data_IF_034216702786
#
_entry.id   IF_034216702786
#
_cell.length_a   1.000
_cell.length_b   1.000
_cell.length_c   1.000
_cell.angle_alpha   90.00
_cell.angle_beta   90.00
_cell.angle_gamma   90.00
#
_symmetry.space_group_name_H-M   'P 1'
#
loop_
_entity.id
_entity.type
_entity.pdbx_description
1 polymer ?
#
# COMPACT_ATOMS: atom_id res chain seq x y z
N UNK A 1 -9.67 -12.24 -1.62
CA UNK A 1 -8.94 -11.04 -2.00
C UNK A 1 -8.09 -10.25 -1.45
N UNK A 2 -6.69 -9.76 -1.89
CA UNK A 2 -5.96 -9.19 -1.70
C UNK A 2 -5.57 -7.66 -1.84
N UNK A 3 -5.40 -7.00 -0.99
CA UNK A 3 -5.27 -5.11 -0.84
C UNK A 3 -4.24 -4.73 -0.47
N UNK A 4 -3.21 -4.77 -1.96
CA UNK A 4 -2.41 -3.43 -1.60
C UNK A 4 -2.01 -2.30 -1.57
N UNK A 5 -1.59 -1.24 -0.53
CA UNK A 5 -1.96 -0.06 -0.52
C UNK A 5 -0.28 0.13 -0.51
N UNK A 6 -0.32 1.23 -1.81
CA UNK A 6 1.41 1.87 -1.81
C UNK A 6 1.38 3.05 -2.10
N UNK A 7 2.30 4.04 -2.40
CA UNK A 7 2.55 5.57 -3.25
C UNK A 7 3.51 5.10 -4.20
N UNK A 8 3.95 4.07 -4.29
CA UNK A 8 5.26 4.01 -5.11
C UNK A 8 4.73 2.94 -5.98
N UNK A 9 4.56 2.61 -7.44
CA UNK A 9 4.10 1.72 -8.07
C UNK A 9 4.61 1.66 -9.68
N UNK A 10 5.20 1.03 -10.19
CA UNK A 10 5.43 1.05 -11.77
C UNK A 10 4.31 1.71 -12.21
N UNK A 11 3.95 2.38 -13.51
CA UNK A 11 5.59 3.04 -14.34
C UNK A 11 6.53 3.88 -13.54
N UNK A 12 6.78 4.06 -12.17
CA UNK A 12 7.99 4.42 -11.78
C UNK A 12 9.07 3.60 -11.72
N UNK A 13 10.30 3.91 -12.18
CA UNK A 13 11.49 2.95 -11.13
C UNK A 13 11.77 3.56 -9.97
N UNK A 14 11.81 2.12 -9.36
CA UNK A 14 12.33 2.29 -7.94
C UNK A 14 12.91 0.53 -7.52
N UNK A 15 13.57 0.74 -6.23
CA UNK A 15 13.78 -0.53 -5.42
C UNK A 15 12.19 -0.84 -5.01
N UNK A 16 11.63 -0.11 -4.37
CA UNK A 16 10.24 -0.55 -3.75
C UNK A 16 9.09 -0.59 -4.55
N UNK A 17 9.20 0.04 -5.76
CA UNK A 17 8.49 -0.12 -6.78
C UNK A 17 8.44 -1.47 -7.19
N UNK A 18 9.65 -2.19 -7.49
CA UNK A 18 9.79 -3.57 -8.22
C UNK A 18 9.68 -4.42 -7.22
N UNK A 19 9.69 -4.24 -5.61
CA UNK A 19 9.40 -4.58 -4.95
C UNK A 19 8.05 -5.40 -4.87
N UNK A 20 7.14 -4.15 -4.97
CA UNK A 20 5.46 -3.82 -4.85
C UNK A 20 5.13 -4.71 -5.63
N UNK A 21 5.91 -4.53 -7.34
CA UNK A 21 5.39 -5.37 -8.61
C UNK A 21 5.56 -7.09 -8.20
N UNK A 22 6.65 -7.50 -7.97
CA UNK A 22 6.98 -8.56 -7.80
C UNK A 22 6.18 -9.27 -7.01
N UNK A 23 5.70 -8.87 -5.53
CA UNK A 23 4.83 -9.12 -4.86
C UNK A 23 3.48 -9.35 -5.00
N UNK A 24 2.74 -8.16 -5.79
CA UNK A 24 1.60 -7.89 -6.77
C UNK A 24 1.42 -9.23 -7.70
N UNK A 25 2.88 -9.49 -8.91
CA UNK A 25 2.70 -10.75 -9.75
C UNK A 25 2.46 -12.05 -8.80
N UNK A 26 3.03 -12.49 -8.08
CA UNK A 26 3.19 -13.81 -7.13
C UNK A 26 1.84 -13.53 -6.56
N UNK A 27 1.71 -12.98 -5.57
CA UNK A 27 0.05 -13.31 -5.67
C UNK A 27 -0.93 -13.16 -6.00
N UNK A 28 -0.94 -12.29 -7.31
CA UNK A 28 -1.82 -12.59 -7.83
C UNK A 28 -2.06 -13.60 -8.94
N UNK A 29 -1.00 -14.90 -8.74
CA UNK A 29 -1.49 -16.22 -9.31
C UNK A 29 -2.23 -16.96 -9.13
N UNK A 30 -2.43 -16.81 -7.53
CA UNK A 30 -3.32 -17.71 -6.67
C UNK A 30 -4.31 -16.56 -6.33
N UNK A 31 -4.37 -15.35 -6.09
CA UNK A 31 -5.81 -14.48 -5.58
C UNK A 31 -5.87 -13.22 -6.54
N UNK A 32 -7.00 -12.97 -5.86
CA UNK A 32 -7.51 -11.27 -6.45
C UNK A 32 -6.83 -10.36 -5.79
N UNK A 33 -5.52 -9.68 -6.65
CA UNK A 33 -5.05 -8.87 -5.99
C UNK A 33 -5.56 -7.36 -6.48
N UNK A 34 -5.78 -6.01 -5.43
CA UNK A 34 -6.13 -4.87 -5.75
C UNK A 34 -5.33 -4.02 -5.63
N UNK A 35 -4.28 -3.29 -6.33
CA UNK A 35 -3.26 -2.21 -6.01
C UNK A 35 -3.92 -1.00 -5.90
N UNK A 36 -3.53 -0.25 -4.57
CA UNK A 36 -4.13 1.56 -4.57
C UNK A 36 -3.08 2.08 -5.02
N UNK A 37 -2.18 2.40 -5.52
CA UNK A 37 -1.00 3.01 -5.92
C UNK A 37 -1.58 5.11 -6.46
N UNK A 38 -0.72 5.57 -6.22
CA UNK A 38 -0.66 6.80 -6.45
C UNK A 38 -0.90 7.21 -8.08
N UNK A 39 -0.58 7.61 -8.69
CA UNK A 39 -0.61 8.20 -10.20
C UNK A 39 0.43 9.02 -10.20
N UNK A 40 1.49 8.72 -11.20
CA UNK A 40 2.85 9.32 -11.77
C UNK A 40 3.06 9.79 -12.82
N UNK A 41 2.44 8.80 -13.69
CA UNK A 41 2.48 9.17 -15.24
C UNK A 41 1.00 8.36 -16.11
N UNK A 42 0.29 9.27 -16.47
CA UNK A 42 -0.74 8.73 -16.77
C UNK A 42 -0.99 7.85 -18.10
N UNK A 43 0.31 8.13 -19.42
CA UNK A 43 0.19 7.66 -20.18
C UNK A 43 0.76 5.98 -19.78
N UNK A 44 2.26 5.96 -19.18
CA UNK A 44 2.73 5.00 -18.92
C UNK A 44 2.53 4.23 -18.15
N UNK A 45 1.42 4.66 -16.85
CA UNK A 45 1.15 4.18 -15.59
C UNK A 45 -0.18 2.95 -16.62
N UNK A 46 -0.83 3.97 -17.63
CA UNK A 46 -1.89 2.98 -18.45
C UNK A 46 -1.78 1.96 -19.12
N UNK A 47 -0.35 2.22 -19.56
CA UNK A 47 0.42 0.99 -20.59
C UNK A 47 0.55 -0.09 -19.48
N UNK A 48 1.34 0.24 -18.69
CA UNK A 48 1.67 -0.68 -17.23
C UNK A 48 0.72 -1.56 -16.82
N UNK A 49 -0.81 -1.33 -16.35
CA UNK A 49 -1.73 -1.29 -15.91
C UNK A 49 -2.56 -2.56 -16.92
N UNK A 50 -2.41 -2.16 -18.12
CA UNK A 50 -2.75 -2.49 -19.33
C UNK A 50 -2.19 -4.13 -19.76
N UNK A 51 -0.98 -3.73 -19.59
CA UNK A 51 0.33 -5.06 -19.91
C UNK A 51 -0.18 -6.19 -18.39
N UNK A 52 -0.45 -5.98 -17.50
CA UNK A 52 -0.79 -6.67 -16.08
C UNK A 52 -1.70 -7.17 -15.55
N UNK A 53 -3.03 -6.50 -16.49
CA UNK A 53 -4.42 -6.60 -16.02
C UNK A 53 -5.13 -7.77 -15.68
N UNK A 54 -4.32 -8.92 -15.74
CA UNK A 54 -4.38 -9.85 -16.06
C UNK A 54 -4.14 -11.24 -14.39
N UNK A 55 -3.02 -10.49 -13.62
CA UNK A 55 -2.28 -10.68 -12.74
C UNK A 55 -2.41 -9.66 -11.43
N UNK A 56 -3.33 -8.93 -11.75
CA UNK A 56 -3.39 -7.62 -10.56
C UNK A 56 -4.79 -6.67 -11.09
N UNK A 57 -5.00 -6.11 -10.44
CA UNK A 57 -6.05 -4.81 -10.93
C UNK A 57 -4.98 -3.91 -10.14
N UNK A 58 -4.96 -2.71 -11.14
CA UNK A 58 -4.30 -0.90 -10.44
C UNK A 58 -5.17 -0.23 -10.43
N UNK A 59 -5.75 0.29 -9.38
CA UNK A 59 -6.72 1.58 -9.00
C UNK A 59 -5.44 3.19 -8.75
N UNK A 60 -5.67 3.60 -9.53
CA UNK A 60 -4.43 5.05 -9.23
C UNK A 60 -5.07 6.16 -9.09
N UNK A 61 -4.52 7.04 -8.50
CA UNK A 61 -4.98 8.04 -7.80
C UNK A 61 -4.54 9.07 -7.95
N UNK A 62 -4.89 10.11 -8.81
CA UNK A 62 -4.43 11.39 -8.98
C UNK A 62 -4.41 12.35 -7.88
N UNK A 63 -3.85 13.92 -8.45
CA UNK A 63 -4.39 15.23 -8.11
C UNK A 63 -3.89 16.06 -6.63
N UNK A 64 -4.21 16.66 -6.05
CA UNK A 64 -3.59 17.31 -4.95
C UNK A 64 -4.02 15.91 -3.33
N UNK A 65 -2.79 16.10 -2.85
CA UNK A 65 -2.16 15.14 -1.78
C UNK A 65 -3.76 14.99 -0.48
N UNK A 66 -4.28 15.73 -0.47
CA UNK A 66 -5.32 15.75 0.27
C UNK A 66 -6.73 14.98 0.20
N UNK A 67 -7.41 15.48 -1.42
CA UNK A 67 -7.97 14.58 -2.17
C UNK A 67 -7.81 13.32 -2.74
N UNK A 68 -6.95 13.07 -3.30
CA UNK A 68 -5.98 11.66 -3.53
C UNK A 68 -6.00 10.67 -2.13
N UNK A 69 -5.59 11.27 -0.99
CA UNK A 69 -6.12 10.43 0.17
C UNK A 69 -7.09 10.25 0.30
N UNK A 70 -8.39 11.08 0.17
CA UNK A 70 -9.67 10.75 0.61
C UNK A 70 -10.21 10.22 -0.44
N UNK A 71 -10.10 10.23 -1.73
CA UNK A 71 -10.69 9.35 -2.74
C UNK A 71 -10.36 7.93 -2.75
N UNK A 72 -8.68 7.68 -2.02
CA UNK A 72 -8.36 6.35 -1.81
C UNK A 72 -8.84 5.35 -0.89
N UNK A 73 -8.91 6.53 0.43
CA UNK A 73 -9.91 5.33 1.24
C UNK A 73 -11.23 5.15 1.51
N UNK A 74 -11.91 6.59 0.49
CA UNK A 74 -12.94 5.83 0.36
C UNK A 74 -14.17 4.79 -0.72
N UNK A 75 -12.96 4.48 -1.49
CA UNK A 75 -12.63 3.26 -2.85
C UNK A 75 -12.44 2.50 -1.57
N UNK A 76 -11.84 2.46 -0.68
CA UNK A 76 -11.32 1.15 -0.19
C UNK A 76 -12.00 0.86 0.82
N UNK A 77 -12.67 1.88 1.31
CA UNK A 77 -13.89 1.20 2.46
C UNK A 77 -15.00 0.95 2.04
N UNK A 78 -15.44 1.19 0.59
CA UNK A 78 -16.18 0.31 -0.42
C UNK A 78 -15.85 -1.15 -0.89
N UNK A 79 -14.67 -0.75 -0.99
CA UNK A 79 -13.85 -2.84 -1.63
C UNK A 79 -14.40 -3.53 -0.06
N UNK A 80 -13.91 -2.83 0.70
CA UNK A 80 -14.02 -3.80 1.81
C UNK A 80 -15.80 -4.63 2.54
N UNK A 81 -16.07 -3.13 2.19
CA UNK A 81 -17.97 -3.60 2.49
C UNK A 81 -18.32 -4.79 1.65
N UNK A 82 -17.96 -4.44 0.21
CA UNK A 82 -18.35 -5.46 -0.48
C UNK A 82 -17.98 -7.07 -0.67
N UNK A 83 -16.85 -6.94 0.12
CA UNK A 83 -16.04 -8.14 -0.85
C UNK A 83 -15.19 -8.25 0.65
N UNK A 84 -15.24 -10.27 0.76
CA UNK A 84 -14.17 -10.81 1.85
C UNK A 84 -12.60 -10.37 1.23
N UNK A 85 -12.12 -9.33 2.24
CA UNK A 85 -10.51 -9.32 1.91
C UNK A 85 -10.08 -9.96 2.95
N UNK A 86 -8.88 -10.91 2.12
CA UNK A 86 -8.06 -11.66 3.29
C UNK A 86 -6.99 -10.82 3.94
N UNK A 87 -6.01 -9.95 3.51
CA UNK A 87 -5.29 -9.20 3.68
C UNK A 87 -4.86 -8.10 2.99
N UNK A 88 -4.52 -7.44 4.03
CA UNK A 88 -4.06 -5.37 3.14
C UNK A 88 -2.67 -5.41 4.00
N UNK A 89 -2.07 -5.56 2.44
CA UNK A 89 -0.39 -5.27 2.76
C UNK A 89 0.16 -3.84 1.65
N UNK A 90 0.90 -2.84 2.89
CA UNK A 90 1.28 -1.94 2.94
C UNK A 90 2.97 -1.73 2.35
N UNK A 91 3.01 -0.85 1.36
CA UNK A 91 4.67 -0.75 1.15
C UNK A 91 5.43 -0.05 2.58
N UNK A 92 4.85 0.97 3.18
CA UNK A 92 5.12 2.05 3.99
C UNK A 92 4.05 2.14 5.05
N UNK A 93 4.81 2.67 6.82
CA UNK A 93 4.00 3.05 7.42
C UNK A 93 2.95 4.33 7.31
N UNK A 94 3.72 5.19 5.49
CA UNK A 94 2.75 6.22 5.28
C UNK A 94 1.07 5.89 4.41
N UNK A 95 1.24 4.62 3.65
CA UNK A 95 0.14 4.28 3.04
C UNK A 95 -0.41 3.78 3.91
N UNK A 96 -0.40 3.19 5.13
CA UNK A 96 -1.05 3.05 6.22
C UNK A 96 -1.85 3.79 7.43
N UNK A 97 -1.12 4.82 6.89
CA UNK A 97 -1.17 6.17 8.26
C UNK A 97 -2.82 5.98 8.36
N UNK A 98 -3.80 6.85 7.38
CA UNK A 98 -4.68 7.13 7.37
C UNK A 98 -5.96 5.44 7.45
N UNK A 99 -5.79 4.39 6.84
CA UNK A 99 -6.65 3.20 6.58
C UNK A 99 -6.25 2.59 7.87
N UNK A 100 -4.90 2.36 8.76
CA UNK A 100 -5.39 2.09 10.42
C UNK A 100 -5.99 2.47 11.26
N UNK A 101 -6.37 4.34 11.17
CA UNK A 101 -6.91 4.53 12.05
C UNK A 101 -8.58 4.18 11.34
N UNK A 102 -8.91 3.96 10.59
CA UNK A 102 -10.36 3.91 9.66
C UNK A 102 -10.76 2.47 10.01
N UNK A 103 -9.78 1.23 9.69
CA UNK A 103 -9.87 0.26 9.31
C UNK A 103 -9.73 -0.53 10.67
N UNK A 104 -9.35 -0.10 11.38
CA UNK A 104 -9.13 -0.87 13.26
C UNK A 104 -10.27 -1.68 13.47
N UNK A 105 -11.54 -1.87 13.01
CA UNK A 105 -12.51 -1.87 13.75
C UNK A 105 -13.30 -3.49 12.16
N UNK A 106 -12.06 -3.62 11.22
CA UNK A 106 -12.64 -4.96 10.20
C UNK A 106 -12.50 -6.02 10.10
N UNK A 107 -11.28 -6.32 11.67
CA UNK A 107 -10.59 -7.84 11.42
C UNK A 107 -10.26 -8.43 10.43
N UNK A 108 -9.26 -7.61 9.34
CA UNK A 108 -8.95 -7.74 8.22
C UNK A 108 -7.20 -7.94 8.73
N UNK A 109 -6.91 -8.82 8.78
CA UNK A 109 -4.97 -9.07 8.49
C UNK A 109 -4.68 -7.67 8.07
N UNK A 110 -3.03 -7.23 8.47
CA UNK A 110 -2.85 -6.40 7.83
C UNK A 110 -1.35 -6.57 8.00
N UNK A 111 -0.17 -6.40 7.24
CA UNK A 111 0.95 -6.20 7.15
C UNK A 111 1.64 -5.00 6.44
N UNK A 112 2.55 -4.17 7.26
CA UNK A 112 3.53 -3.21 6.49
C UNK A 112 5.04 -3.92 6.67
N UNK A 113 5.40 -3.19 5.34
CA UNK A 113 6.42 -3.14 4.95
C UNK A 113 7.15 -2.28 5.81
N UNK A 114 8.15 -2.34 6.24
CA UNK A 114 9.28 -1.05 6.79
C UNK A 114 10.97 -1.06 5.58
N UNK A 115 11.48 -0.11 5.72
CA UNK A 115 12.55 0.01 4.69
C UNK A 115 13.79 0.62 5.63
N UNK A 116 13.89 0.70 6.71
CA UNK A 116 15.09 1.52 7.71
C UNK A 116 14.71 2.86 7.73
N UNK A 117 14.45 3.63 6.59
CA UNK A 117 14.54 5.31 6.54
C UNK A 117 13.30 5.58 7.33
N UNK A 118 12.20 4.77 8.20
CA UNK A 118 11.65 5.26 9.32
C UNK A 118 12.55 5.16 10.81
N UNK A 119 13.44 4.87 10.71
CA UNK A 119 14.51 4.13 12.08
C UNK A 119 15.28 6.04 12.32
N UNK A 120 16.08 6.08 11.34
CA UNK A 120 16.73 6.95 10.97
C UNK A 120 16.02 8.73 11.50
N UNK A 121 14.45 8.86 11.05
CA UNK A 121 14.00 10.05 11.48
C UNK A 121 14.21 10.89 12.54
N UNK A 122 14.67 12.18 12.60
CA UNK A 122 15.38 12.57 14.00
C UNK A 122 14.17 13.23 14.69
N UNK A 123 12.84 13.62 13.86
CA UNK A 123 11.63 14.22 14.79
C UNK A 123 10.85 13.58 15.12
N UNK A 124 10.45 14.03 16.64
CA UNK A 124 9.57 13.52 17.80
C UNK A 124 7.95 13.21 17.14
N UNK A 125 8.03 14.07 16.45
CA UNK A 125 6.33 14.05 15.73
C UNK A 125 6.52 12.86 14.86
N UNK A 126 7.26 12.88 14.01
CA UNK A 126 7.35 11.96 13.04
C UNK A 126 7.45 10.17 13.59
N UNK A 127 8.16 10.16 14.41
CA UNK A 127 8.29 8.92 15.13
C UNK A 127 6.91 8.91 16.19
N UNK A 128 6.14 9.66 16.59
CA UNK A 128 4.91 9.67 17.22
C UNK A 128 3.79 9.28 15.88
N UNK A 129 3.82 9.61 15.04
CA UNK A 129 3.07 9.19 13.88
C UNK A 129 3.48 7.77 13.27
N UNK A 130 4.83 6.94 13.27
CA UNK A 130 4.84 5.65 13.06
C UNK A 130 4.56 4.83 13.93
N UNK A 131 5.16 5.65 15.15
CA UNK A 131 4.63 4.44 16.53
C UNK A 131 3.14 4.01 16.55
N UNK A 132 2.33 5.39 16.04
CA UNK A 132 0.87 5.14 16.35
C UNK A 132 0.30 4.34 14.87
N UNK A 133 0.76 4.77 13.73
CA UNK A 133 0.17 3.60 12.96
C UNK A 133 0.64 2.06 12.81
N UNK A 134 2.19 1.94 13.46
CA UNK A 134 2.44 0.63 13.35
C UNK A 134 1.99 -0.02 14.44
N UNK A 135 1.32 0.44 15.66
CA UNK A 135 0.71 -0.08 16.68
C UNK A 135 -0.27 -1.19 16.50
N UNK A 136 -1.26 -0.41 15.27
CA UNK A 136 -2.89 -0.79 14.50
C UNK A 136 -1.99 -2.25 13.17
N UNK A 137 -1.05 -2.45 13.36
CA UNK A 137 -0.45 -3.57 11.86
C UNK A 137 -0.76 -4.54 12.99
N UNK A 138 -0.70 -5.71 12.08
CA UNK A 138 -0.91 -7.26 12.53
C UNK A 138 0.66 -7.61 12.81
N UNK A 139 1.21 -7.59 11.90
CA UNK A 139 2.12 -7.73 10.92
C UNK A 139 3.36 -7.00 10.46
N UNK A 140 4.46 -6.36 11.34
CA UNK A 140 5.37 -5.46 10.82
C UNK A 140 6.71 -6.44 9.87
N UNK A 141 7.41 -6.37 8.54
CA UNK A 141 8.14 -7.10 7.69
C UNK A 141 9.29 -5.77 7.27
N UNK A 142 10.27 -5.73 8.06
CA UNK A 142 11.51 -5.52 7.65
C UNK A 142 12.29 -6.78 6.26
N UNK A 143 12.54 -5.20 5.39
CA UNK A 143 13.31 -6.30 3.76
C UNK A 143 14.58 -5.97 4.40
N UNK A 144 15.18 -6.44 5.19
CA UNK A 144 17.23 -6.21 5.58
C UNK A 144 17.04 -6.31 7.15
N UNK A 145 18.09 -7.11 6.96
CA UNK A 145 18.53 -7.45 8.62
C UNK A 145 19.02 -6.08 9.29
N UNK A 146 19.54 -5.11 8.82
CA UNK A 146 19.57 -3.52 9.54
C UNK A 146 18.29 -2.78 10.09
N UNK A 147 17.03 -3.39 9.34
CA UNK A 147 16.18 -2.69 10.05
C UNK A 147 14.88 -4.08 11.20
N UNK A 148 15.66 -4.94 11.16
CA UNK A 148 14.69 -5.77 12.15
C UNK A 148 15.24 -5.02 13.92
#
# INVERSE_FOLDING_TARGET
MILILTQCFPSRIGGIENLMFNLCYYLGKNNKVIVFADQHDFIRDSIFDNKYKNNFLVRRFSGIKFFRKRNKIKELEEIISLNKVKAIICDSWKSFEIPSKKLKFKNIPSICLIHGNEIIIKNKNHHKRIKNTLKNVDKIVSNSEYTK
#
